data_IF_835161818947
#
_entry.id   IF_835161818947
#
_cell.length_a   1.000
_cell.length_b   1.000
_cell.length_c   1.000
_cell.angle_alpha   90.00
_cell.angle_beta   90.00
_cell.angle_gamma   90.00
#
_symmetry.space_group_name_H-M   'P 1'
#
loop_
_entity.id
_entity.type
_entity.pdbx_description
1 polymer ?
#
# COMPACT_ATOMS: atom_id res chain seq x y z
N UNK A 1 -38.39 -28.02 16.79
CA UNK A 1 -37.62 -28.55 15.65
C UNK A 1 -36.94 -27.51 14.83
N UNK A 2 -37.95 -27.42 13.93
CA UNK A 2 -36.94 -26.20 12.93
C UNK A 2 -36.60 -24.65 13.74
N UNK A 3 -37.02 -24.38 14.87
CA UNK A 3 -36.65 -23.73 15.63
C UNK A 3 -35.45 -23.53 16.56
N UNK A 4 -35.39 -24.90 17.10
CA UNK A 4 -34.24 -25.01 18.01
C UNK A 4 -32.76 -25.13 16.28
N UNK A 5 -32.85 -25.76 15.35
CA UNK A 5 -31.91 -25.85 14.16
C UNK A 5 -31.35 -24.57 14.22
N UNK A 6 -32.41 -24.09 13.88
CA UNK A 6 -32.44 -22.02 13.38
C UNK A 6 -31.27 -21.76 14.27
N UNK A 7 -31.62 -21.74 15.54
CA UNK A 7 -30.84 -20.92 16.60
C UNK A 7 -29.53 -21.69 16.87
N UNK A 8 -29.09 -23.03 16.98
CA UNK A 8 -28.03 -23.59 16.62
C UNK A 8 -27.13 -22.84 15.48
N UNK A 9 -27.73 -23.25 14.47
CA UNK A 9 -26.86 -22.31 12.78
C UNK A 9 -26.48 -21.41 13.24
N UNK A 10 -27.73 -20.66 13.73
CA UNK A 10 -26.98 -18.77 14.11
C UNK A 10 -25.71 -18.65 15.16
N UNK A 11 -25.99 -19.35 15.94
CA UNK A 11 -24.94 -19.02 17.02
C UNK A 11 -23.43 -19.84 16.55
N UNK A 12 -23.73 -20.76 15.72
CA UNK A 12 -22.57 -21.13 15.01
C UNK A 12 -21.31 -20.21 13.95
N UNK A 13 -22.33 -19.29 13.49
CA UNK A 13 -22.24 -18.77 11.82
C UNK A 13 -21.87 -17.21 13.04
N UNK A 14 -22.69 -16.77 13.84
CA UNK A 14 -22.17 -15.84 14.81
C UNK A 14 -20.23 -16.24 15.67
N UNK A 15 -20.75 -17.06 15.95
CA UNK A 15 -18.83 -17.55 16.56
C UNK A 15 -18.34 -17.37 15.61
N UNK A 16 -18.06 -18.10 14.47
CA UNK A 16 -17.35 -17.85 13.08
C UNK A 16 -17.38 -16.02 12.46
N UNK A 17 -18.09 -15.63 12.27
CA UNK A 17 -18.05 -14.17 12.00
C UNK A 17 -16.89 -13.19 13.01
N UNK A 18 -17.46 -13.66 14.45
CA UNK A 18 -16.83 -12.93 15.68
C UNK A 18 -15.61 -13.42 15.84
N UNK A 19 -15.06 -14.76 15.46
CA UNK A 19 -13.68 -14.66 14.69
C UNK A 19 -12.87 -14.59 13.95
N UNK A 20 -13.34 -14.17 12.75
CA UNK A 20 -13.11 -13.64 11.75
C UNK A 20 -12.58 -12.24 11.66
N UNK A 21 -14.02 -11.31 12.71
CA UNK A 21 -13.73 -10.31 13.03
C UNK A 21 -12.31 -9.51 14.01
N UNK A 22 -12.36 -10.80 15.22
CA UNK A 22 -11.18 -10.39 15.99
C UNK A 22 -9.37 -10.43 15.42
N UNK A 23 -9.54 -11.38 14.13
CA UNK A 23 -8.63 -11.65 13.04
C UNK A 23 -8.12 -10.29 12.62
N UNK A 24 -9.28 -9.71 11.98
CA UNK A 24 -9.46 -8.78 11.09
C UNK A 24 -8.95 -7.02 11.98
N UNK A 25 -9.57 -7.65 13.18
CA UNK A 25 -9.21 -5.77 14.54
C UNK A 25 -7.91 -5.81 14.91
N UNK A 26 -7.10 -7.24 14.83
CA UNK A 26 -6.13 -7.24 15.16
C UNK A 26 -4.66 -7.14 14.11
N UNK A 27 -5.10 -7.67 12.79
CA UNK A 27 -4.55 -6.89 11.33
C UNK A 27 -4.81 -5.18 11.38
N UNK A 28 -6.07 -4.81 11.56
CA UNK A 28 -5.99 -3.02 11.57
C UNK A 28 -4.89 -2.57 12.75
N UNK A 29 -5.03 -3.00 13.60
CA UNK A 29 -4.77 -2.40 15.14
C UNK A 29 -2.97 -2.71 14.64
N UNK A 30 -2.60 -3.60 14.03
CA UNK A 30 -0.99 -3.90 13.39
C UNK A 30 -0.31 -3.00 12.77
N UNK A 31 -1.40 -2.50 11.57
CA UNK A 31 -1.70 -2.32 10.61
C UNK A 31 -1.12 -0.26 10.86
N UNK A 32 -2.04 -0.30 11.74
CA UNK A 32 -2.46 1.25 12.12
C UNK A 32 -1.38 1.63 13.23
N UNK A 33 -0.28 0.54 13.70
CA UNK A 33 0.49 0.49 14.68
C UNK A 33 1.97 0.78 13.91
N UNK A 34 2.13 0.40 12.31
CA UNK A 34 3.41 0.18 11.40
C UNK A 34 3.33 1.66 10.61
N UNK A 35 1.87 2.16 10.14
CA UNK A 35 1.92 3.27 9.60
C UNK A 35 2.46 4.38 10.55
N UNK A 36 1.77 4.36 11.66
CA UNK A 36 2.34 5.50 12.47
C UNK A 36 3.98 5.72 12.38
N UNK A 37 4.60 4.44 13.03
CA UNK A 37 5.88 4.47 13.01
C UNK A 37 6.52 4.78 11.72
N UNK A 38 5.82 4.28 10.76
CA UNK A 38 6.81 4.49 9.51
C UNK A 38 6.17 6.62 8.97
N UNK A 39 5.51 6.84 9.34
CA UNK A 39 4.87 8.66 9.12
C UNK A 39 5.92 8.94 9.62
N UNK A 40 5.76 8.89 10.96
CA UNK A 40 6.84 9.91 12.08
C UNK A 40 8.01 9.70 11.87
N UNK A 41 8.54 8.75 10.81
CA UNK A 41 10.42 8.50 10.07
C UNK A 41 10.59 9.58 8.86
N UNK A 42 9.44 9.60 8.19
CA UNK A 42 9.19 10.32 7.07
C UNK A 42 8.83 11.66 7.87
N UNK A 43 8.11 12.18 8.70
CA UNK A 43 7.18 13.48 8.85
C UNK A 43 8.27 14.33 8.83
N UNK A 44 9.93 14.68 9.11
CA UNK A 44 10.51 15.93 8.33
C UNK A 44 10.64 16.18 6.77
N UNK A 45 10.12 15.46 6.10
CA UNK A 45 9.96 15.36 4.47
C UNK A 45 8.53 15.87 4.05
N UNK A 46 7.57 15.52 5.17
CA UNK A 46 5.96 15.81 4.32
C UNK A 46 5.55 16.40 5.36
N UNK A 47 4.88 17.71 4.74
CA UNK A 47 4.59 18.81 6.02
C UNK A 47 2.74 18.57 5.99
N UNK A 48 2.40 17.43 5.41
CA UNK A 48 1.17 17.89 5.73
C UNK A 48 0.44 16.79 7.01
N UNK A 49 -0.86 17.77 7.63
CA UNK A 49 -1.45 17.51 8.84
C UNK A 49 -2.41 16.14 8.34
N UNK A 50 -2.74 16.07 7.06
CA UNK A 50 -3.92 15.02 6.76
C UNK A 50 -3.46 13.70 7.24
N UNK A 51 -1.65 13.30 6.83
CA UNK A 51 -0.87 12.40 6.81
C UNK A 51 -1.57 11.45 8.58
N UNK A 52 -1.20 12.05 8.82
CA UNK A 52 -1.31 11.67 10.51
C UNK A 52 -2.95 10.70 10.63
N UNK A 53 -4.24 11.25 10.01
CA UNK A 53 -5.32 11.22 10.38
C UNK A 53 -5.60 9.51 10.17
N UNK A 54 -5.17 9.15 9.03
CA UNK A 54 -5.44 8.03 8.57
C UNK A 54 -4.82 6.76 9.54
N UNK A 55 -3.23 6.93 10.42
CA UNK A 55 -2.75 5.83 11.31
C UNK A 55 -4.17 5.98 12.63
N UNK A 56 -4.30 6.97 12.69
CA UNK A 56 -4.95 7.28 14.09
C UNK A 56 -6.66 6.56 13.94
N UNK A 57 -7.19 7.04 12.65
CA UNK A 57 -8.28 6.18 12.46
C UNK A 57 -7.76 4.86 12.33
N UNK A 58 -7.47 4.17 11.69
CA UNK A 58 -6.73 2.65 11.82
C UNK A 58 -6.68 2.02 13.29
N UNK A 59 -6.46 3.12 14.27
CA UNK A 59 -5.86 2.53 15.56
C UNK A 59 -7.54 2.28 16.35
N UNK A 60 -8.34 3.43 16.29
CA UNK A 60 -9.48 3.62 17.07
C UNK A 60 -10.41 2.20 16.36
N UNK A 61 -10.54 2.17 15.05
CA UNK A 61 -11.20 1.19 14.70
C UNK A 61 -11.27 -0.49 15.13
N UNK A 62 -9.82 -0.50 15.09
CA UNK A 62 -9.19 -1.65 15.50
C UNK A 62 -9.39 -1.75 17.15
N UNK A 63 -9.10 -1.28 17.22
CA UNK A 63 -9.40 -1.06 19.13
C UNK A 63 -10.95 -1.41 19.34
N UNK A 64 -11.97 -0.29 18.64
CA UNK A 64 -12.93 -0.87 18.64
C UNK A 64 -13.49 -2.08 17.90
N UNK A 65 -13.43 -2.64 17.02
CA UNK A 65 -13.43 -4.14 17.21
C UNK A 65 -13.03 -5.05 17.67
N UNK A 66 -11.65 -5.14 18.52
CA UNK A 66 -10.86 -5.56 19.76
C UNK A 66 -12.53 -5.74 21.01
N UNK A 67 -12.87 -4.53 20.92
CA UNK A 67 -13.94 -4.64 22.01
C UNK A 67 -15.07 -4.82 21.82
N UNK A 68 -15.61 -4.92 20.66
CA UNK A 68 -16.74 -5.51 20.27
C UNK A 68 -16.96 -6.41 20.47
N UNK A 69 -15.59 -7.56 19.93
CA UNK A 69 -15.49 -8.74 19.38
C UNK A 69 -15.40 -9.43 21.06
N UNK A 70 -14.68 -8.89 22.21
CA UNK A 70 -14.62 -9.41 22.98
C UNK A 70 -16.09 -9.37 24.63
N UNK A 71 -16.69 -8.76 23.80
CA UNK A 71 -18.07 -8.72 24.78
C UNK A 71 -18.72 -9.91 23.52
N UNK A 72 -18.88 -10.03 22.63
CA UNK A 72 -19.63 -10.42 21.94
C UNK A 72 -19.26 -12.61 22.21
N UNK A 73 -18.02 -12.26 22.33
CA UNK A 73 -17.23 -13.99 23.32
C UNK A 73 -17.77 -13.96 24.19
N UNK A 74 -18.11 -13.02 25.10
CA UNK A 74 -18.77 -13.35 26.81
C UNK A 74 -20.37 -13.66 26.78
N UNK A 75 -20.78 -12.51 25.42
CA UNK A 75 -22.28 -12.95 25.25
C UNK A 75 -23.19 -14.15 24.75
N UNK A 76 -21.93 -14.59 23.76
CA UNK A 76 -22.15 -16.04 23.52
C UNK A 76 -22.57 -17.35 24.33
N UNK A 77 -21.05 -17.07 25.62
CA UNK A 77 -21.01 -17.65 27.04
C UNK A 77 -22.78 -17.56 27.67
N UNK A 78 -22.81 -16.32 27.80
CA UNK A 78 -24.21 -15.94 28.68
C UNK A 78 -25.54 -16.50 28.19
N UNK A 79 -25.84 -16.48 26.37
CA UNK A 79 -26.84 -17.10 25.95
C UNK A 79 -26.62 -18.79 26.21
N UNK A 80 -25.78 -19.50 27.12
CA UNK A 80 -26.05 -20.54 27.07
C UNK A 80 -26.88 -20.58 28.19
N UNK A 81 -27.33 -19.71 28.81
CA UNK A 81 -27.59 -19.98 30.45
C UNK A 81 -29.13 -18.72 30.28
N UNK A 82 -30.54 -19.38 30.34
CA UNK A 82 -32.10 -18.86 30.07
C UNK A 82 -32.68 -18.01 30.66
N UNK A 83 -32.37 -17.61 32.08
CA UNK A 83 -32.69 -17.82 32.88
C UNK A 83 -32.31 -16.23 33.05
N UNK A 84 -30.95 -15.66 32.02
CA UNK A 84 -31.08 -14.03 31.95
C UNK A 84 -31.29 -13.32 30.95
N UNK A 85 -31.84 -13.96 29.83
CA UNK A 85 -31.93 -14.17 28.43
C UNK A 85 -32.66 -12.70 28.20
N UNK A 86 -33.86 -12.62 29.47
CA UNK A 86 -35.34 -11.72 29.36
C UNK A 86 -35.05 -10.59 29.72
N UNK A 87 -34.14 -10.08 30.47
CA UNK A 87 -33.52 -8.75 31.35
C UNK A 87 -32.42 -8.32 30.20
N UNK A 88 -31.43 -8.95 29.26
CA UNK A 88 -30.75 -8.43 28.40
C UNK A 88 -31.09 -8.40 27.03
N UNK A 89 -32.33 -9.06 26.91
CA UNK A 89 -32.91 -8.92 25.36
C UNK A 89 -33.02 -7.32 24.58
N UNK A 90 -33.06 -6.56 25.40
CA UNK A 90 -33.16 -4.94 25.56
C UNK A 90 -32.03 -4.37 25.27
N UNK A 91 -31.01 -4.47 25.68
CA UNK A 91 -29.39 -4.25 25.35
C UNK A 91 -28.59 -4.94 24.32
N UNK A 92 -29.45 -6.29 24.37
CA UNK A 92 -28.90 -7.01 23.08
C UNK A 92 -29.40 -6.80 21.57
N UNK A 93 -30.45 -6.38 21.31
CA UNK A 93 -30.71 -5.71 19.92
C UNK A 93 -29.77 -4.47 19.57
N UNK A 94 -29.83 -3.50 20.20
CA UNK A 94 -28.62 -2.59 19.67
C UNK A 94 -27.21 -3.01 19.78
N UNK A 95 -26.96 -3.86 20.50
CA UNK A 95 -25.48 -4.66 20.18
C UNK A 95 -25.56 -5.00 19.15
N UNK A 96 -26.42 -6.37 18.79
CA UNK A 96 -26.45 -7.26 17.28
C UNK A 96 -26.88 -6.05 16.40
N UNK A 97 -27.33 -4.83 16.13
CA UNK A 97 -27.36 -4.13 15.35
C UNK A 97 -26.01 -3.29 15.34
N UNK A 98 -25.46 -2.72 16.22
CA UNK A 98 -24.18 -2.39 16.30
C UNK A 98 -23.28 -3.11 15.69
N UNK A 99 -23.32 -4.52 16.11
CA UNK A 99 -21.99 -5.49 15.56
C UNK A 99 -22.30 -5.64 14.01
N UNK A 100 -23.55 -5.78 13.81
CA UNK A 100 -24.07 -6.12 12.17
C UNK A 100 -23.43 -4.88 11.26
N UNK A 101 -23.78 -4.03 11.52
CA UNK A 101 -23.08 -2.75 10.78
C UNK A 101 -21.99 -2.45 10.90
N UNK A 102 -21.16 -2.70 12.19
CA UNK A 102 -19.96 -2.72 12.19
C UNK A 102 -19.20 -4.10 11.29
N UNK A 103 -19.61 -5.02 11.44
CA UNK A 103 -18.67 -5.86 10.67
C UNK A 103 -19.70 -5.71 8.94
N UNK A 104 -20.61 -4.69 8.47
CA UNK A 104 -20.85 -4.88 7.18
C UNK A 104 -20.04 -3.45 6.94
N UNK A 105 -19.83 -3.01 7.81
CA UNK A 105 -18.66 -1.85 7.51
C UNK A 105 -16.89 -2.67 6.98
N UNK A 106 -16.74 -3.15 7.96
CA UNK A 106 -15.21 -3.85 7.81
C UNK A 106 -15.33 -4.69 6.36
N UNK A 107 -16.47 -4.95 6.17
CA UNK A 107 -16.65 -6.32 4.68
C UNK A 107 -16.83 -5.02 3.75
N UNK A 108 -16.96 -4.13 3.48
CA UNK A 108 -16.63 -3.26 2.97
C UNK A 108 -15.67 -2.42 2.29
N UNK A 109 -14.70 -1.95 3.62
CA UNK A 109 -13.71 -1.64 3.74
C UNK A 109 -12.80 -2.90 3.00
N UNK A 110 -12.93 -4.11 3.32
CA UNK A 110 -12.05 -5.35 2.62
C UNK A 110 -12.21 -5.06 1.23
N UNK A 111 -13.68 -5.34 0.35
CA UNK A 111 -14.11 -4.84 -0.89
C UNK A 111 -13.05 -3.95 -1.34
N UNK A 112 -13.12 -2.94 -0.79
CA UNK A 112 -12.72 -1.67 -1.26
C UNK A 112 -11.37 -1.75 -1.08
N UNK A 113 -10.39 -2.07 -0.15
CA UNK A 113 -9.16 -2.06 -0.10
C UNK A 113 -8.72 -3.22 -1.31
N UNK A 114 -9.50 -4.48 -1.66
CA UNK A 114 -9.27 -5.39 -2.99
C UNK A 114 -9.72 -4.39 -4.10
N UNK A 115 -10.53 -3.44 -4.18
CA UNK A 115 -10.59 -3.16 -5.69
C UNK A 115 -9.69 -1.65 -5.62
N UNK A 116 -9.12 -1.66 -4.79
CA UNK A 116 -8.05 0.02 -4.51
C UNK A 116 -6.57 -1.06 -4.94
N UNK A 117 -6.36 -2.03 -4.52
CA UNK A 117 -4.89 -2.94 -5.22
C UNK A 117 -4.92 -2.87 -6.74
N UNK A 118 -5.89 -3.25 -7.04
CA UNK A 118 -6.09 -3.66 -8.84
C UNK A 118 -6.07 -2.15 -9.53
N UNK A 119 -6.53 -1.24 -8.60
CA UNK A 119 -6.50 0.55 -9.63
C UNK A 119 -5.04 0.62 -9.34
N UNK A 120 -5.09 0.55 -7.95
CA UNK A 120 -3.44 0.39 -7.95
C UNK A 120 -2.44 0.03 -8.87
N UNK A 121 -2.49 -0.90 -8.94
CA UNK A 121 -1.16 -1.61 -9.78
C UNK A 121 -1.40 -1.31 -11.08
N UNK A 122 -2.02 -1.14 -11.89
CA UNK A 122 -2.72 -0.19 -13.08
C UNK A 122 -2.24 1.09 -13.00
N UNK A 123 -2.65 1.73 -11.93
CA UNK A 123 -1.82 3.23 -12.01
C UNK A 123 -0.66 3.36 -11.54
N UNK A 124 0.17 2.32 -10.91
CA UNK A 124 1.74 2.29 -10.71
C UNK A 124 2.13 1.71 -12.06
N UNK A 125 1.69 1.13 -12.50
CA UNK A 125 2.21 0.06 -14.07
C UNK A 125 2.17 1.45 -14.77
N UNK A 126 1.22 2.64 -15.07
CA UNK A 126 1.50 3.69 -15.70
C UNK A 126 1.88 4.92 -15.45
N UNK A 127 1.73 4.77 -13.96
CA UNK A 127 2.93 6.04 -13.39
C UNK A 127 4.15 6.07 -13.22
N UNK A 128 5.21 4.37 -13.44
CA UNK A 128 6.13 3.90 -13.40
C UNK A 128 6.39 4.13 -14.72
N UNK A 129 5.50 3.67 -15.91
CA UNK A 129 5.75 4.06 -17.31
C UNK A 129 6.04 5.58 -17.85
N UNK A 130 5.36 6.34 -17.22
CA UNK A 130 5.40 7.77 -18.17
C UNK A 130 6.39 8.06 -17.06
N UNK A 131 7.03 8.10 -15.47
CA UNK A 131 8.38 8.37 -15.17
C UNK A 131 9.54 8.00 -16.08
N UNK A 132 9.47 6.70 -16.35
CA UNK A 132 10.76 6.25 -17.34
C UNK A 132 10.73 6.99 -18.56
N UNK A 133 9.73 7.79 -19.10
CA UNK A 133 9.73 8.40 -20.38
C UNK A 133 10.58 9.83 -20.51
N UNK A 134 10.32 10.38 -19.06
CA UNK A 134 10.63 12.02 -18.63
C UNK A 134 12.40 11.85 -17.47
N UNK A 135 12.73 10.25 -17.41
CA UNK A 135 13.48 9.97 -16.70
C UNK A 135 15.23 10.52 -17.27
N UNK A 136 15.49 11.18 -18.86
CA UNK A 136 16.71 11.58 -18.68
C UNK A 136 16.32 13.50 -18.98
N UNK A 137 15.27 13.89 -18.44
CA UNK A 137 14.76 15.29 -18.04
C UNK A 137 14.98 15.74 -16.61
N UNK A 138 16.65 15.59 -16.59
CA UNK A 138 16.67 15.92 -14.97
C UNK A 138 17.04 17.91 -14.99
N UNK A 139 16.90 18.32 -16.47
CA UNK A 139 17.14 19.78 -16.60
C UNK A 139 15.66 20.72 -15.84
N UNK A 140 14.47 19.96 -15.75
CA UNK A 140 13.19 20.69 -15.32
C UNK A 140 12.80 20.51 -13.78
N UNK A 141 12.74 21.71 -13.04
CA UNK A 141 12.73 21.19 -11.24
C UNK A 141 11.72 20.69 -11.07
N UNK A 142 12.20 19.56 -10.24
CA UNK A 142 11.18 18.25 -9.76
C UNK A 142 11.55 17.13 -10.60
N UNK A 143 12.31 17.36 -11.86
CA UNK A 143 12.81 15.74 -12.36
C UNK A 143 13.62 14.93 -11.67
N UNK A 144 15.06 15.69 -10.93
CA UNK A 144 16.14 15.08 -10.20
C UNK A 144 15.46 14.12 -8.90
N UNK A 145 14.45 14.73 -8.21
CA UNK A 145 12.68 13.99 -7.60
C UNK A 145 12.62 12.62 -7.80
N UNK A 146 12.12 13.05 -9.06
CA UNK A 146 11.31 11.74 -9.67
C UNK A 146 12.76 10.61 -10.43
N UNK A 147 13.84 11.20 -10.58
CA UNK A 147 14.60 10.07 -11.06
C UNK A 147 15.27 9.40 -9.87
N UNK A 148 15.22 10.09 -8.96
CA UNK A 148 16.27 9.55 -7.38
C UNK A 148 15.06 8.31 -7.13
N UNK A 149 13.57 9.07 -6.94
CA UNK A 149 12.35 8.14 -6.42
C UNK A 149 12.29 6.74 -7.23
N UNK A 150 12.32 7.01 -8.32
CA UNK A 150 12.39 5.84 -9.49
C UNK A 150 13.92 4.82 -9.27
N UNK A 151 15.21 5.19 -8.94
CA UNK A 151 15.77 4.51 -8.44
C UNK A 151 16.08 3.97 -7.38
N UNK A 152 15.57 4.27 -6.64
CA UNK A 152 15.44 3.86 -4.95
C UNK A 152 14.13 2.73 -4.86
N UNK A 153 13.13 2.60 -5.70
CA UNK A 153 12.12 2.23 -6.08
C UNK A 153 12.57 0.81 -6.67
N UNK A 154 13.18 0.89 -7.74
CA UNK A 154 14.05 -0.17 -8.16
C UNK A 154 14.79 -1.04 -7.48
N UNK A 155 16.42 -0.05 -7.00
CA UNK A 155 16.91 -0.86 -5.83
C UNK A 155 16.24 -1.63 -3.95
N UNK A 156 15.26 -0.83 -4.15
CA UNK A 156 14.19 -1.57 -2.58
C UNK A 156 13.74 -2.41 -3.37
N UNK A 157 13.00 -2.88 -4.31
CA UNK A 157 12.09 -3.87 -4.98
C UNK A 157 13.37 -4.73 -6.01
N UNK A 158 14.79 -4.42 -5.80
CA UNK A 158 15.17 -5.77 -6.76
C UNK A 158 14.69 -5.79 -7.81
N UNK A 159 14.10 -4.59 -8.76
CA UNK A 159 13.16 -4.64 -10.12
C UNK A 159 14.11 -3.93 -11.27
N UNK A 160 13.84 -4.05 -12.37
CA UNK A 160 14.26 -3.29 -12.81
C UNK A 160 13.20 -2.74 -14.44
N UNK A 161 12.74 -2.01 -14.24
CA UNK A 161 11.71 -1.46 -15.72
C UNK A 161 10.30 -1.52 -15.19
N UNK A 162 9.45 -1.71 -15.89
CA UNK A 162 7.93 -2.09 -15.39
C UNK A 162 7.52 -3.12 -15.27
N UNK A 163 7.63 -3.94 -16.77
CA UNK A 163 8.06 -5.70 -16.64
C UNK A 163 9.11 -6.71 -16.70
N UNK A 164 10.28 -5.30 -17.08
CA UNK A 164 11.54 -5.93 -17.01
C UNK A 164 12.46 -4.78 -17.68
N UNK A 165 13.98 -5.56 -17.44
CA UNK A 165 14.67 -4.34 -17.93
C UNK A 165 14.97 -3.71 -19.24
N UNK A 166 13.79 -4.96 -20.25
CA UNK A 166 13.88 -4.91 -22.20
C UNK A 166 13.24 -2.94 -21.96
N UNK A 167 12.17 -3.10 -20.92
CA UNK A 167 11.32 -1.63 -20.91
C UNK A 167 12.24 -0.30 -21.20
N UNK A 168 13.37 -0.22 -20.66
CA UNK A 168 14.48 0.91 -20.85
C UNK A 168 15.17 1.00 -22.32
N UNK A 169 15.00 0.01 -22.83
CA UNK A 169 15.29 0.48 -24.29
C UNK A 169 14.19 0.79 -25.17
N UNK A 170 13.17 0.67 -24.90
CA UNK A 170 11.61 1.45 -25.40
C UNK A 170 11.62 2.69 -25.32
N UNK A 171 12.57 3.22 -24.18
CA UNK A 171 12.72 4.75 -24.03
C UNK A 171 13.68 5.12 -24.09
N UNK A 172 13.60 6.27 -25.09
CA UNK A 172 15.57 7.18 -24.30
C UNK A 172 15.31 7.57 -23.19
N UNK A 173 16.33 6.62 -22.61
CA UNK A 173 16.54 7.02 -21.15
C UNK A 173 17.76 8.26 -21.22
N UNK A 174 18.89 8.29 -22.17
CA UNK A 174 19.74 9.18 -22.32
C UNK A 174 19.55 10.57 -22.82
N UNK A 175 20.19 11.75 -22.29
CA UNK A 175 20.00 12.31 -22.84
C UNK A 175 20.84 13.08 -24.08
N UNK A 176 19.81 13.71 -25.08
CA UNK A 176 20.55 14.05 -26.38
C UNK A 176 21.87 15.00 -26.01
N UNK A 177 21.72 15.48 -24.88
CA UNK A 177 23.08 16.32 -24.66
C UNK A 177 24.32 15.28 -24.72
N UNK A 178 24.32 13.95 -24.19
CA UNK A 178 25.43 13.12 -24.48
C UNK A 178 25.58 12.14 -25.26
N UNK A 179 24.47 12.11 -26.27
CA UNK A 179 24.73 11.35 -27.93
C UNK A 179 25.05 12.47 -28.60
N UNK A 180 26.14 12.49 -28.55
CA UNK A 180 26.90 13.00 -29.76
C UNK A 180 27.40 11.92 -30.78
N UNK A 181 26.38 11.56 -31.92
CA UNK A 181 26.64 10.91 -32.35
C UNK A 181 27.57 11.30 -33.38
N UNK A 182 28.21 12.81 -33.87
CA UNK A 182 29.53 12.96 -34.33
C UNK A 182 30.64 12.54 -33.90
N UNK A 183 30.75 12.10 -33.18
CA UNK A 183 32.38 11.82 -32.28
C UNK A 183 32.43 9.86 -32.23
N UNK A 184 30.68 9.30 -31.80
CA UNK A 184 30.28 7.75 -32.36
C UNK A 184 31.43 7.55 -33.51
N UNK A 185 32.62 7.07 -34.36
CA UNK A 185 33.02 6.31 -34.68
C UNK A 185 33.25 4.53 -34.53
N UNK A 186 31.86 4.58 -34.81
CA UNK A 186 30.96 3.26 -34.45
C UNK A 186 32.05 2.39 -35.50
N UNK A 187 32.85 1.24 -34.58
CA UNK A 187 33.82 0.54 -35.81
C UNK A 187 32.76 -0.61 -36.10
N UNK A 188 31.59 -1.05 -35.48
CA UNK A 188 30.69 -2.02 -36.11
C UNK A 188 29.57 -1.90 -35.29
N UNK A 189 28.04 -2.09 -36.03
CA UNK A 189 27.00 -2.37 -36.03
C UNK A 189 26.76 -3.19 -34.29
N UNK A 190 27.61 -3.81 -34.34
CA UNK A 190 27.97 -4.66 -33.03
C UNK A 190 28.16 -3.94 -31.29
N UNK A 191 29.06 -3.73 -31.78
CA UNK A 191 29.74 -2.65 -30.72
C UNK A 191 28.79 -1.90 -30.34
N UNK A 192 27.88 -1.30 -31.11
CA UNK A 192 26.75 -0.47 -30.24
C UNK A 192 25.67 -1.74 -29.23
N UNK A 193 25.48 -2.62 -29.83
CA UNK A 193 24.61 -3.50 -29.00
C UNK A 193 25.34 -4.23 -28.04
N UNK A 194 26.09 -4.18 -27.82
CA UNK A 194 27.03 -4.44 -26.65
C UNK A 194 27.15 -3.66 -25.41
N UNK A 195 27.79 -2.16 -25.97
CA UNK A 195 28.43 -1.71 -25.12
C UNK A 195 27.31 -0.62 -24.29
N UNK A 196 26.00 -1.21 -24.94
CA UNK A 196 24.40 -0.72 -23.86
C UNK A 196 24.31 -1.47 -22.95
N UNK A 197 24.51 -3.00 -23.55
CA UNK A 197 23.56 -3.79 -22.37
C UNK A 197 24.37 -3.92 -20.51
N UNK A 198 25.53 -3.65 -20.71
CA UNK A 198 25.98 -4.02 -19.44
C UNK A 198 25.84 -2.69 -18.50
N UNK A 199 25.39 -1.75 -18.38
CA UNK A 199 25.35 -0.44 -17.62
C UNK A 199 23.91 0.13 -17.29
N UNK A 200 22.72 -0.87 -17.70
CA UNK A 200 21.97 -0.46 -17.50
C UNK A 200 21.23 -0.09 -15.98
N UNK A 201 21.85 -0.66 -14.70
CA UNK A 201 21.70 -0.84 -13.18
C UNK A 201 22.61 0.67 -12.75
N UNK A 202 23.65 1.03 -13.40
CA UNK A 202 24.55 1.90 -12.81
C UNK A 202 25.02 3.49 -13.45
N UNK A 203 24.03 4.34 -13.48
CA UNK A 203 23.52 5.63 -13.88
C UNK A 203 23.05 6.49 -12.42
N UNK A 204 24.10 6.14 -11.69
CA UNK A 204 23.75 6.69 -10.32
C UNK A 204 25.33 7.54 -10.12
N UNK A 205 25.06 9.30 -10.63
CA UNK A 205 25.50 10.33 -9.81
C UNK A 205 25.20 11.62 -11.24
N UNK A 206 23.51 12.22 -10.85
CA UNK A 206 23.86 13.86 -11.03
C UNK A 206 23.24 14.48 -10.18
N UNK A 207 22.18 13.49 -9.67
CA UNK A 207 21.25 14.43 -8.53
C UNK A 207 22.14 14.11 -6.73
N UNK A 208 22.09 15.45 -6.26
CA UNK A 208 22.25 15.49 -5.37
C UNK A 208 21.81 15.72 -3.90
N UNK A 209 21.85 14.92 -2.32
CA UNK A 209 21.22 14.83 -1.59
C UNK A 209 20.11 15.66 -1.11
N UNK A 210 20.16 17.24 -1.67
CA UNK A 210 18.79 18.14 -1.61
C UNK A 210 18.79 18.28 -3.09
N UNK A 211 18.53 17.50 -4.03
CA UNK A 211 17.50 17.34 -5.39
C UNK A 211 18.48 18.75 -6.48
N UNK A 212 19.40 19.30 -5.93
CA UNK A 212 19.68 20.45 -6.52
C UNK A 212 20.96 19.62 -7.52
N UNK A 213 20.82 19.67 -8.84
CA UNK A 213 21.94 19.59 -9.44
C UNK A 213 23.35 19.37 -9.34
N UNK A 214 24.18 18.59 -9.67
CA UNK A 214 25.30 18.90 -9.57
C UNK A 214 25.84 19.24 -10.74
N UNK A 215 27.19 20.61 -10.70
CA UNK A 215 27.08 21.14 -11.76
C UNK A 215 28.63 20.40 -11.94
N UNK A 216 28.60 19.91 -13.51
CA UNK A 216 29.68 18.95 -14.25
C UNK A 216 30.64 19.86 -14.22
N UNK A 217 32.19 19.29 -13.65
CA UNK A 217 33.50 19.58 -14.04
C UNK A 217 33.77 20.15 -14.99
N UNK A 218 34.31 21.14 -15.32
CA UNK A 218 34.93 21.71 -16.73
C UNK A 218 35.95 20.57 -17.06
#
# INVERSE_FOLDING_TARGET
>A
LECECLREKLAELLWLLNWISVVTGAILLGMGLFLKVEIQTWQEVMSEQGVLFVPHMLITTGLAACGINFLGGKICLDCADTNKFLRWKLVMMPYVICTFFFTACILAGALMCYSIRSQLEESLFLGLRHSMRYYKDTDTPGRCYLKRTLDLLQIQFQCCGNTGYQDWFQVQWISSRYLDLRSMACVSEVDCLLGVNVRVCASSSLCGPSGGKKTPPQ
#
